data_IF_471143019968
#
_entry.id   IF_471143019968
#
_cell.length_a   1.000
_cell.length_b   1.000
_cell.length_c   1.000
_cell.angle_alpha   90.00
_cell.angle_beta   90.00
_cell.angle_gamma   90.00
#
_symmetry.space_group_name_H-M   'P 1'
#
loop_
_entity.id
_entity.type
_entity.pdbx_description
1 polymer ?
#
# COMPACT_ATOMS: atom_id res chain seq x y z
N UNK A 1 -8.33 -17.13 -10.56
CA UNK A 1 -8.50 -15.70 -10.59
C UNK A 1 -10.02 -15.68 -11.21
N UNK A 2 -10.90 -15.57 -9.84
CA UNK A 2 -12.09 -15.00 -10.87
C UNK A 2 -12.24 -13.67 -11.23
N UNK A 3 -13.25 -13.18 -12.74
CA UNK A 3 -13.63 -12.01 -12.92
C UNK A 3 -15.03 -11.68 -12.26
N UNK A 4 -15.13 -10.82 -11.26
CA UNK A 4 -16.03 -10.72 -10.75
C UNK A 4 -16.88 -9.93 -11.59
N UNK A 5 -17.97 -9.85 -12.31
CA UNK A 5 -18.80 -9.24 -13.54
C UNK A 5 -19.02 -8.07 -13.53
N UNK A 6 -18.98 -7.44 -12.38
CA UNK A 6 -19.80 -6.16 -11.69
C UNK A 6 -18.18 -5.50 -11.37
N UNK A 7 -16.80 -6.23 -11.54
CA UNK A 7 -16.08 -4.87 -10.96
C UNK A 7 -15.45 -3.95 -12.22
N UNK A 8 -14.83 -2.67 -12.09
CA UNK A 8 -14.54 -1.46 -12.94
C UNK A 8 -13.45 -2.27 -13.33
N UNK A 9 -13.14 -1.96 -14.74
CA UNK A 9 -11.76 -2.15 -15.22
C UNK A 9 -11.05 -1.69 -14.79
N UNK A 10 -10.00 -1.90 -14.51
CA UNK A 10 -8.53 -0.90 -13.87
C UNK A 10 -7.50 -2.02 -14.23
N UNK A 11 -6.03 -1.37 -14.09
CA UNK A 11 -4.88 -2.31 -14.19
C UNK A 11 -3.79 -1.58 -12.60
N UNK A 12 -3.34 -2.20 -12.30
CA UNK A 12 -2.60 -2.22 -10.69
C UNK A 12 -1.66 -3.26 -10.43
N UNK A 13 -0.65 -2.67 -9.62
CA UNK A 13 0.61 -3.82 -9.09
C UNK A 13 -0.19 -3.86 -7.56
N UNK A 14 -0.11 -4.90 -7.30
CA UNK A 14 -0.62 -5.86 -5.18
C UNK A 14 0.20 -6.54 -5.12
N UNK A 15 0.36 -6.81 -3.70
CA UNK A 15 1.58 -7.47 -2.84
C UNK A 15 1.09 -8.10 -1.65
N UNK A 16 0.98 -9.19 -1.98
CA UNK A 16 -0.07 -10.21 -1.10
C UNK A 16 0.89 -10.44 0.05
N UNK A 17 0.71 -10.86 1.53
CA UNK A 17 0.79 -11.85 2.72
C UNK A 17 -0.23 -12.78 3.22
N UNK A 18 -0.77 -13.85 3.85
CA UNK A 18 -1.72 -14.11 4.04
C UNK A 18 -2.61 -13.32 5.13
N UNK A 19 -2.27 -12.36 5.68
CA UNK A 19 -2.91 -11.10 6.45
C UNK A 19 -2.98 -9.65 5.64
N UNK A 20 -2.44 -9.31 4.37
CA UNK A 20 -2.48 -8.36 4.17
C UNK A 20 -2.13 -8.22 3.14
N UNK A 21 -2.98 -7.64 2.27
CA UNK A 21 -3.07 -7.02 0.68
C UNK A 21 -3.02 -5.21 0.49
N UNK A 22 -1.70 -5.19 0.10
CA UNK A 22 -1.44 -3.46 -0.52
C UNK A 22 -1.28 -3.66 -1.95
N UNK A 23 -2.13 -2.77 -2.68
CA UNK A 23 -2.47 -2.36 -3.91
C UNK A 23 -2.96 -1.01 -4.23
N UNK A 24 -1.64 -0.72 -5.79
CA UNK A 24 -2.24 0.62 -5.96
C UNK A 24 -2.29 0.31 -7.82
N UNK A 25 -3.34 0.85 -8.17
CA UNK A 25 -3.97 1.29 -9.68
C UNK A 25 -4.88 2.31 -9.66
N UNK A 26 -5.01 2.33 -11.23
CA UNK A 26 -5.80 2.91 -12.30
C UNK A 26 -7.18 2.68 -12.40
N UNK A 27 -8.35 3.15 -11.81
CA UNK A 27 -9.39 2.57 -12.51
C UNK A 27 -9.72 3.22 -14.33
N UNK A 28 -10.26 2.75 -15.11
CA UNK A 28 -10.26 2.51 -16.18
C UNK A 28 -11.47 3.39 -16.91
N UNK A 29 -12.74 3.14 -16.73
CA UNK A 29 -13.86 3.89 -16.81
C UNK A 29 -14.39 5.20 -16.51
N UNK A 30 -13.88 5.24 -15.20
CA UNK A 30 -13.42 7.00 -14.75
C UNK A 30 -11.95 7.16 -14.18
N UNK A 31 -11.13 7.94 -14.98
CA UNK A 31 -9.35 7.73 -14.90
C UNK A 31 -9.04 8.49 -13.33
N UNK A 32 -8.90 7.47 -12.33
CA UNK A 32 -8.96 7.54 -11.20
C UNK A 32 -7.96 6.61 -10.11
N UNK A 33 -7.12 7.27 -9.86
CA UNK A 33 -5.85 6.52 -9.08
C UNK A 33 -6.51 6.24 -7.80
N UNK A 34 -6.11 4.91 -7.34
CA UNK A 34 -6.30 4.67 -5.75
C UNK A 34 -5.36 3.49 -5.34
N UNK A 35 -5.31 3.65 -3.84
CA UNK A 35 -4.82 2.64 -2.84
C UNK A 35 -5.34 1.92 -2.23
N UNK A 36 -4.93 0.63 -2.23
CA UNK A 36 -6.42 0.00 -1.28
C UNK A 36 -5.21 -0.78 -0.58
N UNK A 37 -4.94 -1.05 1.21
CA UNK A 37 -4.75 -1.72 2.38
C UNK A 37 -5.77 -2.74 2.54
N UNK A 38 -6.03 -3.92 2.44
CA UNK A 38 -7.09 -4.47 2.79
C UNK A 38 -5.96 -5.85 3.63
N UNK A 39 -6.75 -5.92 5.08
CA UNK A 39 -6.13 -7.10 6.03
C UNK A 39 -7.90 -7.25 6.72
N UNK A 40 -7.98 -9.00 7.28
CA UNK A 40 -9.03 -9.20 8.41
C UNK A 40 -9.57 -8.54 8.67
N UNK A 41 -9.03 -7.57 9.76
CA UNK A 41 -9.55 -6.39 10.73
C UNK A 41 -9.82 -5.15 9.89
N UNK A 42 -9.50 -4.67 8.76
CA UNK A 42 -9.40 -3.57 8.25
C UNK A 42 -9.29 -3.68 6.68
N UNK A 43 -10.04 -2.59 6.11
CA UNK A 43 -9.78 -2.16 4.37
C UNK A 43 -10.16 -0.92 4.39
N UNK A 44 -9.07 -0.61 4.04
CA UNK A 44 -9.10 1.17 3.75
C UNK A 44 -8.66 1.25 2.39
N UNK A 45 -9.41 2.28 1.51
CA UNK A 45 -9.77 2.74 0.28
C UNK A 45 -9.47 4.19 -0.12
N UNK A 46 -8.36 4.66 -0.63
CA UNK A 46 -8.21 5.66 -0.84
C UNK A 46 -7.78 6.51 -2.27
N UNK A 47 -9.15 7.11 -2.39
CA UNK A 47 -9.53 7.73 -3.62
C UNK A 47 -9.35 9.04 -3.85
N UNK A 48 -8.15 10.34 -3.90
CA UNK A 48 -8.24 11.61 -3.86
C UNK A 48 -8.93 12.48 -4.56
N UNK A 49 -8.98 11.78 -5.73
CA UNK A 49 -9.96 12.87 -6.80
C UNK A 49 -11.56 12.94 -6.47
N UNK A 50 -12.20 12.29 -5.39
CA UNK A 50 -13.58 12.31 -5.10
C UNK A 50 -14.37 12.27 -6.26
N UNK A 51 -13.99 11.41 -7.82
CA UNK A 51 -14.68 11.55 -8.67
C UNK A 51 -14.36 12.74 -9.78
N UNK A 52 -13.69 13.58 -9.51
CA UNK A 52 -13.21 14.56 -10.64
C UNK A 52 -12.08 14.23 -10.82
N UNK A 53 -11.23 15.08 -12.11
CA UNK A 53 -9.93 15.77 -11.80
C UNK A 53 -9.01 15.57 -10.82
N UNK A 54 -7.83 15.12 -11.35
CA UNK A 54 -6.60 15.23 -10.03
C UNK A 54 -6.15 16.17 -9.83
N UNK A 55 -6.08 17.02 -8.77
CA UNK A 55 -5.77 18.30 -8.72
C UNK A 55 -4.43 18.35 -7.92
N UNK A 56 -3.85 19.24 -7.54
CA UNK A 56 -2.64 19.85 -6.58
C UNK A 56 -2.72 19.19 -5.24
N UNK A 57 -4.00 19.01 -4.58
CA UNK A 57 -4.36 18.58 -3.12
C UNK A 57 -4.37 17.44 -3.77
N UNK A 58 -4.73 16.21 -4.52
CA UNK A 58 -4.57 14.93 -4.74
C UNK A 58 -3.03 14.53 -4.82
N UNK A 59 -2.17 14.98 -5.07
CA UNK A 59 -0.81 15.11 -5.27
C UNK A 59 -0.49 15.54 -4.05
N UNK A 60 -0.74 16.34 -3.50
CA UNK A 60 -0.03 16.57 -2.33
C UNK A 60 -0.13 15.39 -0.98
N UNK A 61 -1.40 14.96 -1.05
CA UNK A 61 -1.94 14.24 -0.18
C UNK A 61 -1.10 12.78 -0.60
N UNK A 62 -1.30 12.43 -2.03
CA UNK A 62 -0.36 11.57 -2.59
C UNK A 62 1.02 11.44 -2.01
N UNK A 63 1.57 12.20 -1.96
CA UNK A 63 2.94 12.54 -1.78
C UNK A 63 3.21 12.04 -0.24
N UNK A 64 2.28 12.88 0.55
CA UNK A 64 2.09 12.69 2.34
C UNK A 64 1.98 10.70 2.40
N UNK A 65 1.45 10.25 1.79
CA UNK A 65 1.74 9.42 1.76
C UNK A 65 2.41 8.27 1.52
N UNK A 66 3.28 8.26 0.35
CA UNK A 66 3.84 7.62 -0.24
C UNK A 66 5.33 8.14 1.45
N UNK A 67 5.50 9.77 1.13
CA UNK A 67 6.16 10.32 2.37
C UNK A 67 6.41 9.55 4.08
N UNK A 68 5.19 8.88 4.19
CA UNK A 68 4.54 8.31 5.45
C UNK A 68 5.20 6.29 5.39
N UNK A 69 4.61 6.03 4.25
CA UNK A 69 5.37 4.82 3.56
C UNK A 69 6.68 3.82 3.80
N UNK A 70 7.60 5.26 2.95
CA UNK A 70 9.19 5.38 2.75
C UNK A 70 9.37 5.40 4.39
N UNK A 71 9.06 6.36 5.45
CA UNK A 71 9.68 5.76 6.48
C UNK A 71 9.24 4.99 7.74
N UNK A 72 7.99 4.34 7.35
CA UNK A 72 7.46 2.94 8.01
C UNK A 72 8.57 1.71 7.03
N UNK A 73 8.98 1.99 6.10
CA UNK A 73 9.71 0.97 5.30
C UNK A 73 11.48 1.15 5.83
N UNK A 74 11.84 2.76 6.01
CA UNK A 74 12.95 2.65 6.48
C UNK A 74 13.12 2.35 8.64
N UNK A 75 12.17 2.27 8.77
CA UNK A 75 11.84 1.61 10.49
C UNK A 75 11.92 0.03 10.57
N UNK A 76 11.00 -0.03 9.64
CA UNK A 76 11.31 -1.84 9.41
C UNK A 76 12.91 -2.16 9.00
N UNK A 77 13.50 -1.91 7.75
CA UNK A 77 14.55 -2.18 7.69
C UNK A 77 15.97 -1.95 8.91
N UNK A 78 15.77 -1.07 9.41
CA UNK A 78 16.49 -0.58 11.11
C UNK A 78 16.42 -1.55 11.94
N UNK A 79 15.05 -1.63 12.20
CA UNK A 79 14.48 -2.77 13.78
C UNK A 79 15.18 -4.30 12.78
N UNK A 80 14.56 -4.59 11.68
CA UNK A 80 15.45 -5.62 11.05
C UNK A 80 16.78 -6.15 11.24
N UNK A 81 17.86 -4.81 10.87
CA UNK A 81 19.50 -4.69 11.04
C UNK A 81 19.33 -5.10 12.30
N UNK A 82 18.72 -4.20 13.41
CA UNK A 82 19.01 -4.40 14.72
C UNK A 82 18.85 -6.05 15.34
N UNK A 83 17.53 -6.36 15.10
CA UNK A 83 17.57 -7.81 15.36
C UNK A 83 18.14 -9.17 15.11
N UNK A 84 18.93 -9.26 13.74
CA UNK A 84 19.81 -9.81 13.29
C UNK A 84 20.78 -9.85 13.66
N UNK A 85 21.72 -8.92 14.26
CA UNK A 85 23.13 -8.27 14.61
C UNK A 85 22.67 -8.48 16.53
N UNK A 86 21.27 -8.84 17.18
CA UNK A 86 21.72 -9.27 18.37
C UNK A 86 20.94 -11.29 18.07
N UNK A 87 20.75 -11.18 17.20
CA UNK A 87 20.80 -13.13 17.19
C UNK A 87 22.11 -13.64 16.78
N UNK A 88 23.14 -12.73 15.88
CA UNK A 88 24.14 -13.41 15.38
C UNK A 88 25.74 -12.95 16.96
N UNK A 89 25.39 -12.20 17.87
CA UNK A 89 25.98 -12.07 19.55
C UNK A 89 25.17 -12.70 19.85
N UNK A 90 24.43 -13.60 20.12
CA UNK A 90 23.73 -14.27 21.02
C UNK A 90 24.19 -16.09 20.82
N UNK A 91 25.69 -16.43 20.55
CA UNK A 91 25.73 -18.15 20.25
C UNK A 91 25.42 -18.95 21.47
N UNK A 92 24.92 -18.96 21.89
CA UNK A 92 24.47 -19.89 22.62
C UNK A 92 23.32 -20.09 23.27
N UNK A 93 22.67 -20.73 22.83
CA UNK A 93 20.95 -21.98 23.17
C UNK A 93 21.33 -23.30 22.87
#
# INVERSE_FOLDING_TARGET
>A
MSLRPEATPHVGVSFYTPDLKVRAGLLLSSPRPFLELCSPEAIVYISTTGAGTVTDADLAVAREIFTAAARYLAECEQLHAEQTAQDATDPAA
#
